data_IF_094384957818
#
_entry.id   IF_094384957818
#
_cell.length_a   1.000
_cell.length_b   1.000
_cell.length_c   1.000
_cell.angle_alpha   90.00
_cell.angle_beta   90.00
_cell.angle_gamma   90.00
#
_symmetry.space_group_name_H-M   'P 1'
#
loop_
_entity.id
_entity.type
_entity.pdbx_description
1 polymer ?
#
# COMPACT_ATOMS: atom_id res chain seq x y z
N UNK A 1 -4.87 -20.27 -25.31
CA UNK A 1 -4.16 -18.94 -25.46
C UNK A 1 -4.61 -18.36 -23.91
N UNK A 2 -3.54 -18.39 -22.90
CA UNK A 2 -3.70 -17.95 -21.89
C UNK A 2 -4.05 -16.49 -21.50
N UNK A 3 -5.05 -16.05 -21.20
CA UNK A 3 -5.81 -14.53 -21.08
C UNK A 3 -5.12 -13.65 -20.24
N UNK A 4 -3.49 -14.03 -19.64
CA UNK A 4 -3.05 -13.27 -18.72
C UNK A 4 -1.47 -13.35 -18.80
N UNK A 5 -0.96 -12.00 -18.85
CA UNK A 5 0.47 -11.04 -19.03
C UNK A 5 1.01 -10.81 -17.77
N UNK A 6 1.96 -11.52 -17.78
CA UNK A 6 2.93 -11.08 -16.49
C UNK A 6 4.15 -9.81 -16.80
N UNK A 7 4.14 -8.68 -16.58
CA UNK A 7 5.81 -7.54 -16.84
C UNK A 7 5.91 -7.51 -14.92
N UNK A 8 6.95 -7.19 -15.22
CA UNK A 8 7.91 -7.24 -13.87
C UNK A 8 6.92 -7.23 -12.74
N UNK A 9 6.59 -8.62 -12.80
CA UNK A 9 5.86 -9.68 -12.06
C UNK A 9 4.62 -8.84 -11.65
N UNK A 10 3.81 -8.29 -11.97
CA UNK A 10 2.14 -8.03 -12.10
C UNK A 10 1.64 -8.79 -13.24
N UNK A 11 0.41 -8.89 -12.91
CA UNK A 11 -0.10 -10.08 -13.56
C UNK A 11 -1.26 -8.95 -14.05
N UNK A 12 -1.34 -9.02 -15.39
CA UNK A 12 -2.61 -7.61 -15.95
C UNK A 12 -3.34 -9.31 -16.59
N UNK A 13 -4.85 -9.04 -16.16
CA UNK A 13 -6.09 -9.52 -17.03
C UNK A 13 -6.72 -8.71 -17.92
N UNK A 14 -6.99 -9.03 -19.04
CA UNK A 14 -7.58 -8.25 -20.53
C UNK A 14 -8.96 -7.04 -19.93
N UNK A 15 -9.00 -7.66 -18.67
CA UNK A 15 -10.40 -6.56 -18.07
C UNK A 15 -9.85 -5.45 -17.29
N UNK A 16 -8.37 -5.92 -16.72
CA UNK A 16 -7.56 -4.83 -15.40
C UNK A 16 -8.40 -5.44 -14.46
N UNK A 17 -8.98 -6.43 -14.16
CA UNK A 17 -9.68 -6.34 -12.95
C UNK A 17 -9.16 -6.78 -11.92
N UNK A 18 -7.39 -7.21 -12.09
CA UNK A 18 -6.43 -7.68 -10.95
C UNK A 18 -7.16 -8.58 -10.40
N UNK A 19 -7.37 -9.73 -10.18
CA UNK A 19 -8.46 -10.77 -9.36
C UNK A 19 -7.30 -11.78 -9.23
N UNK A 20 -6.28 -12.35 -10.55
CA UNK A 20 -5.55 -13.18 -10.45
C UNK A 20 -4.00 -12.82 -9.43
N UNK A 21 -3.89 -11.47 -10.35
CA UNK A 21 -2.90 -11.19 -9.22
C UNK A 21 -2.76 -10.37 -7.69
N UNK A 22 -3.95 -10.10 -7.24
CA UNK A 22 -4.16 -10.03 -6.03
C UNK A 22 -4.47 -11.80 -5.48
N UNK A 23 -5.26 -12.60 -6.45
CA UNK A 23 -5.35 -14.18 -5.41
C UNK A 23 -3.72 -14.70 -5.26
N UNK A 24 -2.86 -14.26 -6.53
CA UNK A 24 -1.44 -14.74 -6.33
C UNK A 24 -0.60 -14.15 -5.01
N UNK A 25 -0.97 -12.77 -4.96
CA UNK A 25 0.08 -12.26 -4.13
C UNK A 25 -0.41 -12.12 -2.40
N UNK A 26 -1.90 -12.69 -2.59
CA UNK A 26 -2.26 -13.07 -1.12
C UNK A 26 -2.04 -14.82 -1.06
N UNK A 27 -1.96 -15.54 -2.19
CA UNK A 27 -1.51 -17.30 -1.73
C UNK A 27 0.17 -16.86 -1.42
N UNK A 28 1.03 -16.11 -1.90
CA UNK A 28 2.36 -16.30 -1.22
C UNK A 28 2.23 -15.29 -0.13
N UNK A 29 1.35 -14.69 0.12
CA UNK A 29 1.49 -13.84 1.88
C UNK A 29 0.84 -14.89 2.50
N UNK A 30 0.23 -15.48 2.20
CA UNK A 30 -0.43 -16.54 3.11
C UNK A 30 0.55 -17.74 3.35
N UNK A 31 1.21 -18.24 2.69
CA UNK A 31 2.37 -19.18 3.02
C UNK A 31 3.47 -18.51 3.69
N UNK A 32 3.74 -17.25 3.53
CA UNK A 32 5.02 -16.76 4.67
C UNK A 32 4.22 -16.69 5.81
N UNK A 33 3.31 -16.22 5.84
CA UNK A 33 2.01 -16.13 7.24
C UNK A 33 2.40 -17.62 7.72
N UNK A 34 2.18 -18.74 7.26
CA UNK A 34 1.92 -19.31 7.92
C UNK A 34 3.53 -19.98 8.63
N UNK A 35 4.69 -19.49 8.17
CA UNK A 35 5.96 -19.87 8.38
C UNK A 35 6.10 -19.16 9.99
N UNK A 36 5.19 -17.84 9.68
CA UNK A 36 5.71 -16.68 10.58
C UNK A 36 4.29 -17.22 11.89
N UNK A 37 3.41 -18.16 11.99
CA UNK A 37 2.83 -18.54 12.95
C UNK A 37 3.42 -19.87 12.93
N UNK A 38 4.31 -20.80 12.92
CA UNK A 38 5.25 -21.42 13.24
C UNK A 38 6.12 -20.70 14.12
N UNK A 39 7.34 -19.90 13.93
CA UNK A 39 7.48 -18.93 14.56
C UNK A 39 7.22 -18.54 16.09
N UNK A 40 5.74 -18.22 16.30
CA UNK A 40 5.10 -17.94 17.01
C UNK A 40 5.11 -18.33 18.28
N UNK A 41 5.23 -19.52 18.05
CA UNK A 41 4.95 -20.96 19.02
C UNK A 41 3.46 -20.67 20.03
N UNK A 42 3.91 -21.35 20.98
CA UNK A 42 2.97 -21.31 21.97
C UNK A 42 3.98 -21.54 23.00
N UNK A 43 4.96 -22.26 23.55
CA UNK A 43 6.02 -22.40 24.39
C UNK A 43 6.82 -21.69 24.20
N UNK A 44 7.93 -21.62 23.59
CA UNK A 44 9.30 -20.95 23.51
C UNK A 44 8.70 -19.77 22.36
N UNK A 45 8.42 -19.46 22.02
CA UNK A 45 7.64 -18.33 21.04
C UNK A 45 8.59 -16.82 20.62
N UNK A 46 8.46 -16.52 19.45
CA UNK A 46 9.07 -15.06 19.34
C UNK A 46 8.17 -14.13 19.77
N UNK A 47 9.56 -12.99 20.49
CA UNK A 47 9.16 -12.25 20.84
C UNK A 47 8.04 -10.69 20.07
N UNK A 48 6.86 -10.26 20.35
CA UNK A 48 6.37 -9.46 19.86
C UNK A 48 7.10 -8.70 18.69
N UNK A 49 7.79 -8.18 19.09
CA UNK A 49 8.75 -7.15 18.44
C UNK A 49 9.32 -7.94 16.84
N UNK A 50 10.03 -8.95 16.83
CA UNK A 50 10.61 -9.96 15.92
C UNK A 50 9.23 -10.11 15.28
N UNK A 51 8.28 -10.59 15.30
CA UNK A 51 6.78 -11.43 14.92
C UNK A 51 6.26 -9.92 14.18
N UNK A 52 6.19 -8.70 14.52
CA UNK A 52 5.94 -7.84 13.91
C UNK A 52 7.32 -7.07 12.85
N UNK A 53 8.42 -7.34 13.03
CA UNK A 53 9.86 -7.34 11.85
C UNK A 53 9.35 -8.16 11.16
N UNK A 54 9.34 -9.76 11.41
CA UNK A 54 9.15 -10.75 10.52
C UNK A 54 7.24 -10.29 9.54
N UNK A 55 6.88 -9.93 9.94
CA UNK A 55 5.79 -9.62 9.00
C UNK A 55 6.17 -8.28 8.23
N UNK A 56 6.38 -7.69 8.87
CA UNK A 56 6.84 -5.92 8.22
C UNK A 56 7.64 -6.28 6.91
N UNK A 57 9.04 -7.28 7.16
CA UNK A 57 9.51 -7.65 6.06
C UNK A 57 9.33 -8.82 5.29
N UNK A 58 8.75 -10.01 5.34
CA UNK A 58 8.49 -10.97 5.07
C UNK A 58 7.11 -11.19 4.16
N UNK A 59 6.30 -10.57 5.19
CA UNK A 59 4.62 -11.01 4.46
C UNK A 59 3.85 -9.67 3.72
N UNK A 60 4.21 -8.15 4.64
CA UNK A 60 3.83 -7.42 4.19
C UNK A 60 4.50 -6.75 2.76
N UNK A 61 5.42 -7.10 2.04
CA UNK A 61 5.81 -6.78 0.71
C UNK A 61 5.28 -7.27 -0.43
N UNK A 62 4.47 -8.65 -0.15
CA UNK A 62 3.95 -9.29 -0.81
C UNK A 62 2.29 -8.65 -1.24
N UNK A 63 1.61 -8.41 -0.05
CA UNK A 63 0.19 -7.81 0.01
C UNK A 63 0.34 -6.16 -0.68
N UNK A 64 1.49 -5.71 -0.54
CA UNK A 64 1.62 -4.00 -1.07
C UNK A 64 2.65 -3.80 -2.36
N UNK A 65 2.80 -4.95 -3.01
CA UNK A 65 3.71 -5.11 -4.15
C UNK A 65 2.56 -4.72 -5.61
N UNK A 66 3.10 -3.31 -6.22
CA UNK A 66 2.01 -2.98 -7.61
C UNK A 66 1.02 -2.32 -7.24
N UNK A 67 0.82 -1.71 -5.56
CA UNK A 67 -0.16 -1.21 -5.21
C UNK A 67 -0.69 0.00 -5.81
N UNK A 68 -0.09 0.68 -6.84
CA UNK A 68 -0.43 1.57 -7.46
C UNK A 68 -1.26 1.35 -8.88
N UNK A 69 -0.57 0.05 -9.25
CA UNK A 69 -1.37 -0.51 -10.50
C UNK A 69 -2.92 -0.90 -9.98
N UNK A 70 -2.70 -1.59 -9.33
CA UNK A 70 -3.93 -2.36 -9.00
C UNK A 70 -4.96 -1.46 -7.70
N UNK A 71 -4.75 -0.44 -7.68
CA UNK A 71 -5.70 0.60 -6.93
C UNK A 71 -7.11 0.53 -7.38
N UNK A 72 -7.17 0.59 -8.35
CA UNK A 72 -8.67 0.46 -9.29
C UNK A 72 -9.34 -0.86 -9.38
N UNK A 73 -8.92 -1.76 -8.59
CA UNK A 73 -9.36 -2.71 -7.75
C UNK A 73 -10.26 -2.63 -7.50
N UNK A 74 -11.43 -3.85 -7.69
CA UNK A 74 -13.12 -3.75 -6.77
C UNK A 74 -12.74 -4.16 -5.19
N UNK A 75 -13.22 -3.14 -4.49
CA UNK A 75 -13.35 -3.31 -2.81
C UNK A 75 -13.45 -4.90 -2.59
N UNK A 76 -13.61 -5.68 -2.74
CA UNK A 76 -14.18 -7.35 -2.36
C UNK A 76 -12.49 -7.93 -2.50
N UNK A 77 -11.73 -7.42 -3.23
CA UNK A 77 -10.47 -7.97 -3.66
C UNK A 77 -9.34 -7.15 -2.41
N UNK A 78 -9.30 -5.84 -2.41
CA UNK A 78 -9.01 -5.20 -1.43
C UNK A 78 -9.01 -5.79 -0.01
N UNK A 79 -10.09 -6.25 0.35
CA UNK A 79 -10.55 -6.89 1.91
C UNK A 79 -10.12 -8.14 1.74
N UNK A 80 -10.05 -9.07 0.77
CA UNK A 80 -9.04 -9.92 0.67
C UNK A 80 -7.73 -9.95 1.56
N UNK A 81 -6.78 -9.07 0.95
CA UNK A 81 -5.35 -9.06 1.66
C UNK A 81 -5.62 -8.08 2.70
N UNK A 82 -6.24 -7.50 3.42
CA UNK A 82 -6.69 -7.07 5.00
C UNK A 82 -7.03 -7.97 5.41
N UNK A 83 -7.63 -9.20 5.55
CA UNK A 83 -8.03 -10.33 5.88
C UNK A 83 -6.51 -10.90 6.44
N UNK A 84 -5.41 -11.23 5.39
CA UNK A 84 -4.01 -12.15 5.47
C UNK A 84 -3.77 -10.73 6.55
N UNK A 85 -3.36 -9.44 6.87
CA UNK A 85 -2.94 -8.46 7.93
C UNK A 85 -3.83 -8.60 9.04
N UNK A 86 -5.08 -9.07 9.22
CA UNK A 86 -5.81 -8.95 10.26
C UNK A 86 -5.55 -10.31 10.86
N UNK A 87 -5.28 -11.45 10.20
CA UNK A 87 -4.54 -12.57 10.57
C UNK A 87 -3.41 -12.49 11.68
N UNK A 88 -2.44 -11.84 10.65
CA UNK A 88 -0.84 -11.30 10.90
C UNK A 88 -1.03 -10.63 12.51
N UNK A 89 -1.92 -9.72 12.84
CA UNK A 89 -2.17 -9.16 13.86
C UNK A 89 -2.38 -9.99 15.06
N UNK A 90 -2.99 -10.72 14.49
CA UNK A 90 -3.98 -12.07 15.49
C UNK A 90 -2.33 -12.73 15.98
N UNK A 91 -1.68 -13.23 15.53
CA UNK A 91 -0.45 -13.93 15.31
C UNK A 91 0.87 -13.37 16.25
N UNK A 92 0.95 -12.26 15.79
CA UNK A 92 1.91 -11.08 16.40
C UNK A 92 1.21 -10.81 17.55
N UNK A 93 0.26 -10.18 18.45
CA UNK A 93 -0.56 -10.07 19.47
C UNK A 93 -0.64 -11.47 20.64
N UNK A 94 -0.77 -12.52 19.95
CA UNK A 94 -1.27 -13.57 20.36
C UNK A 94 -2.80 -13.21 20.92
N UNK A 95 -3.42 -12.35 20.71
CA UNK A 95 -5.09 -12.06 20.80
C UNK A 95 -6.22 -12.97 20.51
N UNK A 96 -6.91 -13.19 21.12
CA UNK A 96 -8.29 -14.16 21.11
C UNK A 96 -8.83 -13.73 19.56
N UNK A 97 -9.88 -14.45 18.78
CA UNK A 97 -10.55 -14.09 17.65
C UNK A 97 -11.79 -13.25 17.55
N UNK A 98 -11.18 -12.58 19.00
CA UNK A 98 -13.10 -11.50 19.13
C UNK A 98 -12.55 -10.38 19.70
N UNK A 99 -10.80 -10.30 20.01
CA UNK A 99 -10.41 -9.10 20.26
C UNK A 99 -10.59 -8.01 18.75
N UNK A 100 -11.08 -6.56 18.97
CA UNK A 100 -11.17 -5.73 17.92
C UNK A 100 -9.75 -5.31 17.64
N UNK A 101 -10.06 -5.29 16.12
CA UNK A 101 -8.68 -5.12 15.22
C UNK A 101 -8.16 -4.07 15.39
N UNK A 102 -8.55 -3.20 15.18
CA UNK A 102 -8.40 -1.13 15.72
C UNK A 102 -7.35 -1.13 17.28
N UNK A 103 -7.85 -2.34 18.41
CA UNK A 103 -6.89 -1.95 19.40
C UNK A 103 -5.43 -3.20 18.97
N UNK A 104 -5.36 -3.81 18.39
CA UNK A 104 -4.28 -4.46 17.77
C UNK A 104 -3.29 -3.51 16.49
N UNK A 105 -3.75 -3.19 15.97
CA UNK A 105 -3.49 -1.73 15.14
C UNK A 105 -2.58 -0.99 15.87
N UNK A 106 -3.43 -0.61 17.06
CA UNK A 106 -3.20 0.65 17.85
C UNK A 106 -1.73 0.25 19.15
N UNK A 107 -1.74 -1.06 19.62
CA UNK A 107 -0.73 -1.83 20.48
C UNK A 107 0.11 -2.42 19.62
N UNK A 108 0.03 -2.77 18.46
CA UNK A 108 1.57 -3.27 17.36
C UNK A 108 1.91 -2.02 17.00
N UNK A 109 1.24 -0.60 16.74
CA UNK A 109 1.43 0.43 15.68
C UNK A 109 1.47 0.36 14.07
N UNK A 110 0.78 -0.75 13.76
CA UNK A 110 0.82 -1.29 11.95
C UNK A 110 -0.62 -0.34 12.28
N UNK A 111 -0.21 0.13 10.90
CA UNK A 111 -1.24 0.95 10.59
C UNK A 111 -2.38 0.12 9.70
N UNK A 112 -3.68 0.07 9.19
CA UNK A 112 -4.68 -0.57 8.38
C UNK A 112 -3.90 -0.67 6.88
N UNK A 113 -4.18 -1.37 6.06
CA UNK A 113 -3.30 -1.67 4.70
C UNK A 113 -3.75 -1.02 3.88
N UNK A 114 -5.15 -0.96 4.61
CA UNK A 114 -6.05 0.50 3.13
C UNK A 114 -5.52 1.75 3.71
N UNK A 115 -5.28 2.08 4.13
CA UNK A 115 -4.75 3.64 4.55
C UNK A 115 -2.91 3.27 3.83
N UNK A 116 -2.43 2.18 4.13
CA UNK A 116 -1.05 2.13 3.77
C UNK A 116 -0.99 2.43 1.90
N UNK A 117 -2.09 1.52 1.23
CA UNK A 117 -2.34 1.65 -0.26
C UNK A 117 -2.75 2.72 -0.39
N UNK A 118 -3.81 4.03 0.21
CA UNK A 118 -3.59 5.00 -0.09
C UNK A 118 -2.70 5.59 -0.21
N UNK A 119 -2.02 5.65 0.90
CA UNK A 119 -0.46 6.75 1.18
C UNK A 119 0.44 6.46 -0.26
N UNK A 120 0.24 5.37 -0.42
CA UNK A 120 0.97 4.71 -1.65
C UNK A 120 0.75 5.16 -3.11
N UNK A 121 -0.64 5.35 -3.09
CA UNK A 121 -1.04 5.46 -4.29
C UNK A 121 -0.77 7.47 -4.32
N UNK A 122 -1.18 8.16 -3.63
CA UNK A 122 -0.75 9.57 -3.33
C UNK A 122 0.89 9.62 -3.25
N UNK A 123 1.49 8.98 -2.87
CA UNK A 123 3.39 9.50 -2.75
C UNK A 123 3.25 9.33 -4.42
N UNK A 124 2.96 8.12 -5.40
CA UNK A 124 2.78 7.95 -6.77
C UNK A 124 2.52 9.14 -7.32
N UNK A 125 0.82 9.39 -7.20
CA UNK A 125 0.62 10.82 -7.69
C UNK A 125 1.24 12.21 -7.92
N UNK A 126 2.31 12.15 -6.56
CA UNK A 126 2.86 13.05 -6.04
C UNK A 126 3.88 13.28 -7.10
N UNK A 127 4.89 12.62 -7.14
CA UNK A 127 5.84 11.43 -8.09
C UNK A 127 5.59 12.31 -9.32
N UNK A 128 4.50 11.90 -9.86
CA UNK A 128 4.16 12.30 -11.22
C UNK A 128 3.52 13.86 -11.60
N UNK A 129 3.35 14.41 -10.81
CA UNK A 129 3.46 16.08 -10.26
C UNK A 129 4.87 16.42 -10.78
N UNK A 130 5.61 16.33 -10.02
CA UNK A 130 6.66 16.50 -9.72
C UNK A 130 7.93 16.46 -10.82
N UNK A 131 7.43 15.79 -11.63
CA UNK A 131 8.26 15.38 -12.99
C UNK A 131 7.51 16.09 -14.04
N UNK A 132 8.17 17.24 -14.69
CA UNK A 132 7.31 18.06 -15.55
C UNK A 132 6.85 16.92 -16.93
N UNK A 133 8.52 16.11 -17.41
CA UNK A 133 8.22 15.65 -18.05
C UNK A 133 7.04 14.06 -18.40
N UNK A 134 7.34 13.72 -17.48
CA UNK A 134 6.43 12.84 -16.76
C UNK A 134 5.21 12.23 -17.68
N UNK A 135 5.07 11.49 -18.86
CA UNK A 135 3.32 11.57 -19.15
C UNK A 135 1.93 11.39 -18.38
N UNK A 136 2.27 10.84 -17.44
CA UNK A 136 0.82 10.97 -16.28
C UNK A 136 0.96 12.22 -15.50
N UNK A 137 1.78 13.42 -15.89
CA UNK A 137 1.69 14.85 -14.84
C UNK A 137 0.57 15.27 -16.00
N UNK A 138 0.54 15.08 -17.09
CA UNK A 138 -0.57 16.01 -17.79
C UNK A 138 -2.10 15.49 -17.74
N UNK A 139 -1.90 14.01 -17.62
CA UNK A 139 -3.12 12.99 -17.51
C UNK A 139 -3.79 13.19 -16.30
N UNK A 140 -2.68 13.74 -14.84
CA UNK A 140 -3.36 14.39 -13.98
C UNK A 140 -4.04 15.68 -13.84
N UNK A 141 -3.50 16.46 -14.54
CA UNK A 141 -4.17 17.68 -14.53
C UNK A 141 -5.62 17.85 -15.34
N UNK A 142 -5.76 16.88 -15.93
CA UNK A 142 -6.95 16.62 -16.78
C UNK A 142 -8.29 15.92 -16.15
N UNK A 143 -9.02 16.60 -16.77
CA UNK A 143 -10.78 15.76 -16.08
C UNK A 143 -10.48 14.86 -16.89
N UNK A 144 -10.76 13.72 -16.24
CA UNK A 144 -10.92 12.84 -17.08
C UNK A 144 -12.79 12.74 -17.27
N UNK A 145 -13.37 12.57 -18.40
CA UNK A 145 -14.09 12.97 -19.13
C UNK A 145 -15.14 11.63 -18.39
N UNK A 146 -15.79 11.81 -17.83
CA UNK A 146 -17.02 10.68 -17.30
C UNK A 146 -17.26 9.50 -17.65
N UNK A 147 -16.68 9.20 -19.17
CA UNK A 147 -17.50 8.42 -20.17
C UNK A 147 -17.53 7.05 -19.46
N UNK A 148 -16.03 6.30 -18.56
CA UNK A 148 -16.10 5.28 -18.19
C UNK A 148 -16.76 5.14 -16.93
N UNK A 149 -17.46 3.77 -16.28
CA UNK A 149 -18.04 3.73 -15.06
C UNK A 149 -16.46 3.17 -14.60
N UNK A 150 -15.90 2.91 -14.43
CA UNK A 150 -15.05 1.90 -13.90
C UNK A 150 -14.11 3.37 -13.08
N UNK A 151 -13.64 3.31 -11.84
CA UNK A 151 -12.33 3.99 -12.03
C UNK A 151 -11.47 4.13 -12.44
N UNK A 152 -10.65 5.04 -12.60
CA UNK A 152 -8.93 5.14 -12.47
C UNK A 152 -8.35 5.41 -11.74
N UNK A 153 -6.65 5.55 -12.00
CA UNK A 153 -5.78 5.90 -10.91
C UNK A 153 -5.97 7.66 -10.86
N UNK A 154 -6.21 7.71 -12.14
CA UNK A 154 -6.42 9.57 -11.36
C UNK A 154 -7.31 9.83 -10.66
N UNK A 155 -8.55 9.25 -10.64
CA UNK A 155 -9.98 9.29 -10.46
C UNK A 155 -9.90 8.83 -8.72
N UNK A 156 -8.79 7.59 -8.73
CA UNK A 156 -9.04 7.80 -6.41
C UNK A 156 -7.98 8.68 -6.02
N UNK A 157 -6.72 8.67 -7.04
CA UNK A 157 -5.63 9.52 -5.86
C UNK A 157 -6.62 11.38 -6.17
N UNK A 158 -7.08 11.88 -6.87
CA UNK A 158 -7.87 13.09 -6.62
C UNK A 158 -8.78 12.97 -5.46
N UNK A 159 -10.03 11.69 -5.30
CA UNK A 159 -10.79 11.62 -4.28
C UNK A 159 -9.78 11.18 -3.40
N UNK A 160 -8.77 10.39 -2.76
CA UNK A 160 -7.92 10.98 -1.89
C UNK A 160 -6.85 12.30 -1.83
N UNK A 161 -6.86 12.78 -2.47
CA UNK A 161 -6.35 14.35 -2.31
C UNK A 161 -7.55 15.08 -1.53
N UNK A 162 -8.73 15.26 -2.07
CA UNK A 162 -9.86 15.65 -1.65
C UNK A 162 -10.41 15.01 -0.46
N UNK A 163 -9.67 14.12 -0.19
CA UNK A 163 -9.93 13.31 1.29
C UNK A 163 -9.01 13.93 2.17
N UNK A 164 -8.03 14.03 2.20
CA UNK A 164 -6.81 14.23 2.45
C UNK A 164 -6.27 15.95 2.70
N UNK A 165 -6.58 16.70 1.90
CA UNK A 165 -6.91 17.78 1.60
C UNK A 165 -6.21 19.00 2.57
N UNK A 166 -6.53 18.76 4.19
CA UNK A 166 -6.02 19.34 5.03
C UNK A 166 -4.38 19.12 6.04
N UNK A 167 -4.48 17.50 5.29
CA UNK A 167 -3.21 16.86 6.17
C UNK A 167 -2.07 17.06 4.72
N UNK A 168 -1.75 17.30 3.83
CA UNK A 168 -1.36 17.24 2.22
C UNK A 168 -0.45 18.78 2.41
N UNK A 169 0.65 18.92 1.92
CA UNK A 169 1.39 19.78 1.81
C UNK A 169 0.70 20.76 0.40
N UNK A 170 0.39 22.24 0.76
CA UNK A 170 -0.16 22.76 -0.55
C UNK A 170 0.81 23.20 -1.50
N UNK A 171 1.75 22.92 -1.26
CA UNK A 171 2.66 23.18 -2.52
C UNK A 171 4.03 21.98 -2.33
N UNK A 172 3.77 21.64 -3.90
CA UNK A 172 4.87 20.16 -3.83
C UNK A 172 6.21 21.08 -4.86
N UNK A 173 7.24 21.17 -4.29
CA UNK A 173 8.33 21.12 -5.19
C UNK A 173 8.74 19.96 -5.70
N UNK A 174 8.64 20.53 -7.87
CA UNK A 174 9.38 19.85 -8.75
C UNK A 174 10.33 19.08 -8.32
N UNK A 175 10.35 18.11 -8.96
CA UNK A 175 12.13 17.19 -8.76
C UNK A 175 12.56 17.47 -10.25
N UNK A 176 13.58 18.71 -9.83
CA UNK A 176 14.71 19.12 -11.15
C UNK A 176 15.77 18.13 -11.07
N UNK A 177 16.05 17.24 -11.96
CA UNK A 177 17.48 16.61 -12.24
C UNK A 177 18.47 17.56 -12.81
N UNK A 178 19.18 18.13 -11.85
CA UNK A 178 20.21 19.16 -12.82
C UNK A 178 21.58 18.05 -12.64
N UNK A 179 21.97 18.31 -14.04
CA UNK A 179 22.97 17.07 -13.99
C UNK A 179 24.40 17.58 -13.59
N UNK A 180 24.29 19.05 -12.69
CA UNK A 180 25.75 19.18 -12.27
C UNK A 180 25.63 19.59 -10.69
N UNK A 181 25.31 18.79 -9.84
CA UNK A 181 25.38 18.55 -8.53
C UNK A 181 24.78 17.19 -7.93
N UNK A 182 25.76 16.43 -7.63
CA UNK A 182 26.47 15.32 -6.52
C UNK A 182 25.02 15.43 -5.77
N UNK A 183 23.71 14.41 -5.88
CA UNK A 183 22.62 14.52 -5.30
C UNK A 183 23.16 14.92 -3.75
N UNK A 184 23.10 15.89 -2.98
CA UNK A 184 23.04 15.92 -1.34
C UNK A 184 22.49 15.50 -0.74
N UNK A 185 22.38 14.14 -0.31
CA UNK A 185 21.26 13.63 0.85
C UNK A 185 20.76 14.44 1.59
N UNK A 186 19.54 14.83 0.98
CA UNK A 186 18.21 15.54 2.17
C UNK A 186 17.11 14.69 1.47
N UNK A 187 17.19 13.65 1.44
CA UNK A 187 15.71 12.36 1.92
C UNK A 187 15.15 13.22 2.91
N UNK A 188 15.04 14.11 3.36
CA UNK A 188 13.82 14.24 4.70
C UNK A 188 12.52 13.69 4.07
N UNK A 189 12.90 12.03 4.90
CA UNK A 189 11.49 11.22 4.55
C UNK A 189 10.37 12.07 5.47
N UNK A 190 9.32 11.89 4.60
CA UNK A 190 8.16 12.75 5.46
C UNK A 190 7.78 11.23 6.38
N UNK A 191 8.40 11.55 7.34
CA UNK A 191 8.35 11.10 8.66
C UNK A 191 6.70 12.35 9.22
N UNK A 192 5.47 11.57 8.46
CA UNK A 192 4.71 11.69 9.47
C UNK A 192 4.52 11.61 10.73
N UNK A 193 5.29 12.83 11.99
CA UNK A 193 5.16 13.24 12.84
C UNK A 193 3.78 13.43 13.19
N UNK A 194 2.44 12.89 14.19
CA UNK A 194 1.88 13.02 14.97
C UNK A 194 2.38 13.86 15.66
N UNK A 195 1.81 15.33 15.29
CA UNK A 195 1.71 16.30 16.70
C UNK A 195 0.61 15.47 17.55
N UNK A 196 0.81 15.19 18.41
CA UNK A 196 -0.43 14.52 20.18
C UNK A 196 0.10 16.42 20.50
N UNK A 197 -1.40 16.75 20.17
CA UNK A 197 -1.77 18.21 21.29
C UNK A 197 -1.90 17.80 22.50
N UNK A 198 -1.17 17.97 23.67
CA UNK A 198 -2.12 18.39 25.32
C UNK A 198 -3.07 19.68 24.70
#
# INVERSE_FOLDING_TARGET
>A
MEDQQTYLGVTFDKRMTWKQHITSAEAKARRKLNIMRKLAGTKWGANEKILKSVYQGNVRPHLEYGSSAWMTAAKSHHQTLDKVQKQALRIITGAMKSTPIRSMEDITNIPPLGKRRECKAMIQATKYQCSQDHPMNNRLKQLSSGRLKRSSFTLETRALQRKHQETLPKYIEPIVFTMNNTPSRHYSCCTLHQKQNR
#
